data_IF_671181903912
#
_entry.id   IF_671181903912
#
_cell.length_a   1.000
_cell.length_b   1.000
_cell.length_c   1.000
_cell.angle_alpha   90.00
_cell.angle_beta   90.00
_cell.angle_gamma   90.00
#
_symmetry.space_group_name_H-M   'P 1'
#
loop_
_entity.id
_entity.type
_entity.pdbx_description
1 polymer ?
#
# COMPACT_ATOMS: atom_id res chain seq x y z
N UNK A 1 -11.24 -8.93 4.20
CA UNK A 1 -11.97 -7.94 3.58
C UNK A 1 -11.37 -7.05 2.54
N UNK A 2 -10.05 -7.17 2.33
CA UNK A 2 -9.26 -6.31 1.15
C UNK A 2 -9.82 -6.92 -0.11
N UNK A 3 -9.79 -7.95 -0.34
CA UNK A 3 -10.15 -8.81 -1.61
C UNK A 3 -11.34 -7.78 -2.39
N UNK A 4 -12.38 -7.92 -1.31
CA UNK A 4 -13.94 -7.96 -1.68
C UNK A 4 -13.94 -6.16 -2.31
N UNK A 5 -12.84 -4.91 -1.44
CA UNK A 5 -13.19 -3.86 -1.63
C UNK A 5 -12.20 -3.30 -2.90
N UNK A 6 -10.70 -4.10 -2.98
CA UNK A 6 -10.09 -3.96 -3.93
C UNK A 6 -10.55 -4.08 -5.65
N UNK A 7 -11.02 -5.04 -5.55
CA UNK A 7 -11.54 -6.01 -6.61
C UNK A 7 -12.30 -4.89 -8.30
N UNK A 8 -13.37 -3.75 -7.61
CA UNK A 8 -14.35 -2.98 -7.99
C UNK A 8 -13.27 -2.01 -8.72
N UNK A 9 -12.60 -0.94 -7.69
CA UNK A 9 -12.05 0.00 -8.24
C UNK A 9 -10.90 -0.09 -8.78
N UNK A 10 -10.35 -1.59 -8.70
CA UNK A 10 -8.78 -2.25 -9.98
C UNK A 10 -9.51 -2.10 -11.06
N UNK A 11 -10.39 -2.97 -11.33
CA UNK A 11 -11.32 -3.50 -12.67
C UNK A 11 -11.92 -2.07 -13.13
N UNK A 12 -11.87 -0.79 -12.45
CA UNK A 12 -12.34 0.34 -12.80
C UNK A 12 -11.19 1.20 -13.39
N UNK A 13 -9.98 1.24 -12.43
CA UNK A 13 -9.00 1.43 -13.17
C UNK A 13 -7.93 1.34 -14.21
N UNK A 14 -8.36 0.01 -14.70
CA UNK A 14 -7.77 -0.82 -15.70
C UNK A 14 -8.37 -0.69 -17.12
N UNK A 15 -9.61 -0.38 -16.74
CA UNK A 15 -10.95 -0.30 -17.38
C UNK A 15 -10.56 1.46 -18.57
N UNK A 16 -10.27 2.43 -18.02
CA UNK A 16 -9.65 3.56 -18.76
C UNK A 16 -8.27 4.46 -18.30
N UNK A 17 -7.62 3.25 -18.66
CA UNK A 17 -6.12 3.01 -18.50
C UNK A 17 -5.35 4.66 -19.14
N UNK A 18 -6.13 5.16 -20.56
CA UNK A 18 -5.49 6.62 -21.15
C UNK A 18 -7.05 7.07 -21.32
N UNK A 19 -7.08 8.49 -21.41
CA UNK A 19 -6.08 9.12 -20.40
C UNK A 19 -6.52 9.56 -19.38
N UNK A 20 -5.94 9.97 -18.31
CA UNK A 20 -6.86 9.61 -16.85
C UNK A 20 -7.38 11.49 -16.77
N UNK A 21 -8.77 11.20 -16.93
CA UNK A 21 -9.35 12.43 -16.99
C UNK A 21 -9.98 12.56 -15.19
N UNK A 22 -9.91 12.18 -14.60
CA UNK A 22 -10.03 12.73 -12.83
C UNK A 22 -9.26 13.37 -12.35
N UNK A 23 -8.38 14.49 -12.82
CA UNK A 23 -7.93 14.94 -12.21
C UNK A 23 -6.72 14.51 -11.28
N UNK A 24 -5.67 15.39 -10.37
CA UNK A 24 -4.74 15.09 -9.87
C UNK A 24 -4.91 14.87 -8.77
N UNK A 25 -6.22 15.11 -7.78
CA UNK A 25 -6.79 14.84 -6.57
C UNK A 25 -6.89 13.29 -6.38
N UNK A 26 -7.60 12.61 -7.66
CA UNK A 26 -8.02 11.03 -7.48
C UNK A 26 -6.89 10.66 -8.03
N UNK A 27 -6.00 11.01 -9.15
CA UNK A 27 -4.27 10.13 -9.31
C UNK A 27 -3.78 10.26 -7.97
N UNK A 28 -4.05 11.20 -6.99
CA UNK A 28 -3.07 10.91 -5.68
C UNK A 28 -3.97 9.83 -4.47
N UNK A 29 -5.41 9.95 -4.54
CA UNK A 29 -6.11 9.29 -3.75
C UNK A 29 -5.69 7.36 -4.59
N UNK A 30 -5.72 7.71 -5.33
CA UNK A 30 -5.78 5.86 -5.96
C UNK A 30 -3.95 5.22 -6.00
N UNK A 31 -3.23 6.25 -6.26
CA UNK A 31 -1.88 5.86 -5.69
C UNK A 31 -2.25 5.35 -4.10
N UNK A 32 -2.42 6.10 -3.30
CA UNK A 32 -2.76 5.97 -1.89
C UNK A 32 -2.97 4.52 -1.62
N UNK A 33 -4.18 4.36 -1.98
CA UNK A 33 -5.37 3.32 -1.93
C UNK A 33 -4.34 2.25 -2.46
N UNK A 34 -3.81 1.93 -3.32
CA UNK A 34 -2.54 0.98 -4.02
C UNK A 34 -1.50 0.57 -3.18
N UNK A 35 -0.76 1.47 -2.65
CA UNK A 35 0.25 1.69 -1.72
C UNK A 35 -0.48 1.16 -0.01
N UNK A 36 -0.78 1.60 0.23
CA UNK A 36 -2.35 1.02 1.56
C UNK A 36 -2.04 -0.28 1.65
N UNK A 37 -2.73 -0.55 0.40
CA UNK A 37 -3.39 -2.12 0.08
C UNK A 37 -2.31 -3.22 0.21
N UNK A 38 -1.02 -2.53 -0.33
CA UNK A 38 0.21 -3.28 -0.41
C UNK A 38 1.06 -3.52 0.95
N UNK A 39 0.97 -2.50 1.83
CA UNK A 39 1.32 -2.58 2.74
C UNK A 39 0.57 -3.20 3.77
N UNK A 40 -0.83 -2.99 4.01
CA UNK A 40 -1.82 -3.85 4.26
C UNK A 40 -1.57 -5.24 4.43
N UNK A 41 -1.37 -5.37 3.34
CA UNK A 41 -1.34 -7.16 2.98
C UNK A 41 0.00 -7.68 3.75
N UNK A 42 0.84 -7.18 3.19
CA UNK A 42 2.18 -7.46 4.06
C UNK A 42 1.75 -7.79 5.73
N UNK A 43 1.59 -6.88 6.29
CA UNK A 43 1.55 -6.56 7.74
C UNK A 43 0.89 -7.65 7.82
N UNK A 44 -0.71 -7.77 7.55
CA UNK A 44 -1.47 -8.69 7.60
C UNK A 44 -1.14 -10.21 7.29
N UNK A 45 -0.10 -10.57 6.82
CA UNK A 45 0.58 -12.06 6.97
C UNK A 45 1.46 -12.11 6.98
N UNK A 46 2.02 -11.44 8.08
CA UNK A 46 2.87 -11.25 9.10
C UNK A 46 2.44 -11.59 10.25
N UNK A 47 1.82 -10.58 10.47
CA UNK A 47 0.63 -11.06 11.89
C UNK A 47 0.07 -12.59 12.48
N UNK A 48 -0.60 -13.07 10.75
CA UNK A 48 -0.62 -14.35 10.35
C UNK A 48 0.01 -15.45 10.95
N UNK A 49 1.50 -14.79 10.52
CA UNK A 49 2.66 -15.81 10.60
C UNK A 49 3.07 -15.61 12.05
N UNK A 50 2.99 -15.15 12.36
CA UNK A 50 3.34 -14.48 14.34
C UNK A 50 2.64 -15.35 15.22
N UNK A 51 1.41 -15.14 14.74
CA UNK A 51 0.48 -15.85 15.70
C UNK A 51 0.35 -17.16 15.72
N UNK A 52 0.75 -17.84 14.06
CA UNK A 52 0.96 -19.09 14.00
C UNK A 52 1.92 -19.46 15.03
N UNK A 53 3.22 -18.88 14.50
CA UNK A 53 4.36 -19.45 15.57
C UNK A 53 4.48 -19.71 16.67
N UNK A 54 3.61 -18.59 16.97
CA UNK A 54 3.63 -18.59 18.84
C UNK A 54 2.99 -20.36 19.07
N UNK A 55 1.46 -19.84 18.62
CA UNK A 55 0.80 -21.77 18.91
C UNK A 55 1.56 -22.70 18.90
N UNK A 56 2.92 -22.59 17.94
CA UNK A 56 3.56 -23.66 17.43
C UNK A 56 4.32 -24.04 18.63
N UNK A 57 5.08 -23.12 18.75
CA UNK A 57 6.38 -22.84 20.10
C UNK A 57 5.16 -23.02 21.69
N UNK A 58 4.07 -22.32 21.77
CA UNK A 58 3.55 -22.57 23.23
C UNK A 58 2.56 -23.21 22.87
N UNK A 59 1.87 -24.19 22.85
CA UNK A 59 1.00 -25.16 22.35
C UNK A 59 0.20 -25.62 23.37
N UNK A 60 0.13 -24.62 24.62
CA UNK A 60 -1.06 -24.74 25.87
C UNK A 60 -1.03 -23.55 27.37
N UNK A 61 -0.92 -22.50 26.53
CA UNK A 61 -1.82 -22.20 27.96
C UNK A 61 -3.07 -21.28 27.34
N UNK A 62 -4.51 -21.84 27.13
CA UNK A 62 -6.14 -22.00 27.45
C UNK A 62 -6.57 -20.66 26.85
N UNK A 63 -5.96 -19.72 25.46
CA UNK A 63 -6.25 -17.93 25.35
C UNK A 63 -7.29 -17.97 24.26
N UNK A 64 -7.52 -18.66 23.40
CA UNK A 64 -8.26 -18.70 21.95
C UNK A 64 -9.67 -17.80 22.28
N UNK A 65 -10.05 -17.45 23.30
CA UNK A 65 -11.35 -16.84 23.31
C UNK A 65 -10.72 -15.00 23.98
N UNK A 66 -9.41 -15.02 23.93
CA UNK A 66 -9.23 -13.63 24.86
C UNK A 66 -8.35 -12.91 23.39
N UNK A 67 -7.99 -14.26 22.44
CA UNK A 67 -7.00 -13.49 21.61
C UNK A 67 -7.93 -12.82 20.43
N UNK A 68 -9.13 -12.58 20.38
CA UNK A 68 -10.07 -12.29 19.41
C UNK A 68 -10.24 -10.61 19.70
N UNK A 69 -10.02 -10.06 20.70
CA UNK A 69 -10.23 -8.32 20.99
C UNK A 69 -8.73 -7.61 21.36
N UNK A 70 -7.45 -8.97 21.19
CA UNK A 70 -6.38 -8.41 20.89
C UNK A 70 -5.63 -8.82 19.03
N UNK A 71 -6.38 -9.25 18.67
CA UNK A 71 -6.27 -9.41 17.20
C UNK A 71 -7.19 -8.05 16.55
N UNK A 72 -8.17 -7.98 16.82
CA UNK A 72 -9.09 -6.85 16.26
C UNK A 72 -8.05 -5.44 16.49
N UNK A 73 -7.55 -5.27 17.58
CA UNK A 73 -6.24 -4.17 17.91
C UNK A 73 -5.46 -4.27 17.15
N UNK A 74 -4.55 -5.25 16.79
CA UNK A 74 -3.62 -5.26 15.86
C UNK A 74 -3.60 -5.53 14.30
N UNK A 75 -5.39 -5.70 14.41
CA UNK A 75 -5.81 -5.31 12.61
C UNK A 75 -5.77 -3.30 12.71
N UNK A 76 -6.55 -2.90 13.81
CA UNK A 76 -6.11 -1.64 13.55
C UNK A 76 -5.22 -0.95 13.99
N UNK A 77 -3.87 -1.36 14.43
CA UNK A 77 -2.81 -0.67 14.19
C UNK A 77 -2.30 -0.72 13.55
N UNK A 78 -2.15 -2.05 12.42
CA UNK A 78 -1.79 -2.29 11.10
C UNK A 78 -2.21 -1.48 9.87
N UNK A 79 -4.00 -1.34 10.36
CA UNK A 79 -4.53 -0.25 9.13
C UNK A 79 -3.95 1.17 9.84
N UNK A 80 -3.59 1.56 10.77
CA UNK A 80 -3.26 2.93 10.96
C UNK A 80 -2.00 3.04 10.59
N UNK A 81 -0.34 2.21 10.80
CA UNK A 81 0.45 1.95 10.46
C UNK A 81 0.58 2.48 9.06
N UNK A 82 -0.37 1.08 8.52
CA UNK A 82 -0.30 1.73 6.53
C UNK A 82 -0.40 2.74 6.22
N UNK A 83 -1.55 3.10 6.56
CA UNK A 83 -1.94 4.64 6.76
C UNK A 83 -0.93 5.42 6.66
N UNK A 84 -0.37 5.38 7.63
CA UNK A 84 0.77 6.47 8.13
C UNK A 84 2.29 6.36 7.22
N UNK A 85 2.51 4.69 7.12
CA UNK A 85 3.79 4.77 6.06
C UNK A 85 3.19 5.09 4.83
N UNK A 86 2.05 4.93 4.41
CA UNK A 86 1.55 5.33 2.65
C UNK A 86 1.63 7.08 2.70
N UNK A 87 1.02 7.38 3.69
CA UNK A 87 1.18 9.04 3.57
C UNK A 87 2.51 10.00 2.78
N UNK A 88 3.66 9.70 2.97
CA UNK A 88 5.13 10.20 2.40
C UNK A 88 4.31 9.92 0.47
N UNK A 89 3.57 8.73 0.13
CA UNK A 89 3.89 8.59 -1.50
C UNK A 89 2.91 9.80 -2.09
N UNK A 90 1.60 10.00 -1.49
CA UNK A 90 0.84 11.22 -2.44
C UNK A 90 1.20 12.54 -2.73
N UNK A 91 2.06 12.88 -1.42
CA UNK A 91 2.85 13.98 -1.69
C UNK A 91 3.70 13.84 -2.76
N UNK A 92 4.53 13.02 -3.35
CA UNK A 92 5.11 12.91 -4.58
C UNK A 92 4.29 12.71 -5.69
N UNK A 93 3.47 12.01 -5.72
CA UNK A 93 2.35 11.67 -7.26
C UNK A 93 2.28 12.67 -7.85
N UNK A 94 2.30 12.72 -8.71
CA UNK A 94 1.93 14.21 -9.68
C UNK A 94 1.17 13.45 -11.63
N UNK A 95 0.43 14.56 -12.02
CA UNK A 95 0.00 13.54 -13.27
C UNK A 95 1.05 14.24 -14.04
N UNK A 96 1.80 13.68 -14.88
CA UNK A 96 2.31 14.13 -16.14
C UNK A 96 2.49 13.65 -17.40
N UNK A 97 3.23 14.02 -18.70
CA UNK A 97 2.64 14.14 -19.81
C UNK A 97 3.95 13.11 -20.28
N UNK A 98 3.63 11.74 -20.91
CA UNK A 98 4.86 10.96 -21.06
C UNK A 98 5.49 11.15 -22.43
N UNK A 99 4.28 11.87 -23.52
CA UNK A 99 4.92 11.80 -24.83
C UNK A 99 4.84 13.06 -25.37
N UNK A 100 5.54 13.74 -25.32
CA UNK A 100 5.59 14.96 -26.35
C UNK A 100 5.94 15.22 -27.70
N UNK A 101 5.01 15.69 -28.30
CA UNK A 101 4.98 16.08 -30.17
C UNK A 101 5.99 16.34 -30.40
N UNK A 102 7.32 15.50 -31.60
CA UNK A 102 8.58 15.81 -32.06
C UNK A 102 8.28 17.11 -32.93
N UNK A 103 7.19 17.36 -33.56
CA UNK A 103 7.42 18.36 -34.54
C UNK A 103 6.38 19.46 -33.73
N UNK A 104 5.67 19.49 -33.25
CA UNK A 104 5.36 21.35 -32.79
C UNK A 104 5.49 21.27 -30.92
N UNK A 105 6.37 20.35 -30.10
CA UNK A 105 6.90 20.48 -28.66
C UNK A 105 5.82 20.74 -28.30
N UNK A 106 4.67 19.53 -28.46
CA UNK A 106 3.36 19.74 -27.45
C UNK A 106 2.80 18.87 -27.23
N UNK A 107 2.79 19.05 -25.53
CA UNK A 107 2.16 17.65 -24.72
C UNK A 107 0.88 17.14 -25.38
N UNK A 108 0.91 15.62 -25.67
CA UNK A 108 -0.48 15.21 -26.21
C UNK A 108 -1.16 14.49 -25.15
N UNK A 109 -2.69 15.49 -25.12
CA UNK A 109 -3.42 14.95 -24.06
C UNK A 109 -3.68 13.67 -23.59
N UNK A 110 -3.31 12.81 -24.82
CA UNK A 110 -3.76 11.57 -24.49
C UNK A 110 -2.55 10.49 -23.38
N UNK A 111 -1.42 11.11 -23.32
CA UNK A 111 -0.15 10.94 -22.49
C UNK A 111 -0.22 10.90 -21.33
N UNK A 112 -1.52 11.50 -20.20
CA UNK A 112 -1.72 12.11 -19.33
C UNK A 112 -1.71 10.63 -18.27
N UNK A 113 -0.40 10.74 -17.91
CA UNK A 113 -0.35 9.32 -16.71
C UNK A 113 -0.24 10.07 -15.24
N UNK A 114 -0.95 9.07 -14.39
CA UNK A 114 -0.66 9.64 -13.45
C UNK A 114 1.03 8.33 -12.49
N UNK A 115 1.61 8.79 -12.42
CA UNK A 115 2.57 7.74 -11.46
C UNK A 115 3.58 8.95 -10.53
N UNK A 116 4.73 8.44 -9.74
CA UNK A 116 6.11 9.05 -9.11
C UNK A 116 6.85 9.03 -10.14
N UNK A 117 7.52 10.50 -9.76
CA UNK A 117 8.79 10.15 -10.76
C UNK A 117 9.68 9.41 -10.38
N UNK A 118 10.32 8.65 -11.18
CA UNK A 118 11.46 7.56 -11.27
C UNK A 118 12.19 7.86 -10.02
N UNK A 119 12.82 9.12 -9.74
CA UNK A 119 13.98 9.54 -8.86
C UNK A 119 13.82 9.72 -7.80
N UNK A 120 12.69 9.37 -7.34
CA UNK A 120 12.47 8.66 -6.04
C UNK A 120 11.58 7.43 -5.75
N UNK A 121 11.65 6.42 -6.63
CA UNK A 121 11.14 5.22 -5.98
C UNK A 121 12.34 4.49 -5.16
N UNK A 122 13.84 4.78 -5.55
CA UNK A 122 14.91 3.91 -4.98
C UNK A 122 14.33 4.10 -4.02
N UNK A 123 14.54 5.55 -3.23
CA UNK A 123 14.45 5.78 -2.15
C UNK A 123 13.58 5.59 -1.13
N UNK A 124 11.97 5.50 -1.57
CA UNK A 124 10.86 4.88 -1.36
C UNK A 124 10.98 3.48 -0.79
N UNK A 125 11.74 2.63 -1.85
CA UNK A 125 11.97 0.80 -1.50
C UNK A 125 12.43 0.78 -0.56
N UNK A 126 14.32 1.79 0.04
CA UNK A 126 14.64 1.74 1.10
C UNK A 126 13.58 1.65 2.22
N UNK A 127 12.80 2.63 2.70
CA UNK A 127 11.74 3.42 3.36
C UNK A 127 11.20 1.76 3.79
N UNK A 128 10.69 1.76 2.79
CA UNK A 128 9.50 0.14 2.96
C UNK A 128 9.83 -0.62 3.54
N UNK A 129 11.21 -1.30 3.01
CA UNK A 129 11.92 -1.71 3.52
C UNK A 129 12.71 -2.16 5.06
N UNK A 130 12.70 -1.23 5.06
CA UNK A 130 13.52 -0.66 6.78
C UNK A 130 12.17 -0.83 7.61
N UNK A 131 10.95 -0.67 7.23
CA UNK A 131 9.71 -0.32 7.79
C UNK A 131 9.59 -2.00 8.69
N UNK A 132 9.44 -2.56 6.98
CA UNK A 132 8.93 -3.96 7.27
C UNK A 132 10.08 -5.01 7.76
N UNK A 133 10.94 -4.54 7.95
CA UNK A 133 11.89 -5.42 8.62
C UNK A 133 11.74 -5.27 9.98
N UNK A 134 11.80 -3.66 10.72
CA UNK A 134 11.19 -3.48 11.32
C UNK A 134 9.95 -4.33 12.33
N UNK A 135 9.11 -4.34 11.47
CA UNK A 135 7.58 -4.95 12.24
C UNK A 135 7.83 -5.94 12.02
N UNK A 136 9.05 -7.03 11.24
CA UNK A 136 9.53 -8.24 11.30
C UNK A 136 10.17 -8.48 12.62
N UNK A 137 10.93 -7.94 12.56
CA UNK A 137 11.51 -8.00 14.08
C UNK A 137 11.04 -7.91 15.45
N UNK A 138 9.94 -6.69 15.27
CA UNK A 138 9.48 -6.53 16.53
C UNK A 138 8.59 -7.48 17.28
N UNK A 139 8.33 -8.87 17.18
CA UNK A 139 7.27 -9.92 17.21
C UNK A 139 8.45 -10.89 17.75
N UNK A 140 9.35 -10.54 17.24
CA UNK A 140 10.36 -12.04 17.93
C UNK A 140 11.60 -11.52 18.97
N UNK A 141 11.24 -10.05 18.82
CA UNK A 141 12.19 -9.91 20.44
C UNK A 141 11.55 -9.59 21.55
N UNK A 142 10.39 -9.34 21.40
CA UNK A 142 9.61 -9.95 22.54
C UNK A 142 8.65 -11.43 23.11
#
# INVERSE_FOLDING_TARGET
>A
MTLLLALPPEVYSIWEAYPWRFGQSFCILKSFIMEMTSYSSVLTITGFTVERYLSICHPMKLQHCCHISRAKRCIVLICVVSILSALPYPVHTRTFYYLSDPHSGQHIPDSLVCNIPQKWTGRMIIVFQLSTFVYLCYPWLY
#
